data_IF_043001252575
#
_entry.id   IF_043001252575
#
_cell.length_a   1.000
_cell.length_b   1.000
_cell.length_c   1.000
_cell.angle_alpha   90.00
_cell.angle_beta   90.00
_cell.angle_gamma   90.00
#
_symmetry.space_group_name_H-M   'P 1'
#
loop_
_entity.id
_entity.type
_entity.pdbx_description
1 polymer ?
#
# COMPACT_ATOMS: atom_id res chain seq x y z
N UNK A 1 -4.43 -1.66 2.43
CA UNK A 1 -4.04 -0.46 2.02
C UNK A 1 -3.36 -1.09 0.28
N UNK A 2 -2.24 -2.70 0.13
CA UNK A 2 -1.93 -3.04 -0.38
C UNK A 2 -3.04 -3.76 -1.26
N UNK A 3 -4.26 -4.28 -1.13
CA UNK A 3 -5.37 -5.02 -1.56
C UNK A 3 -5.96 -3.89 -2.51
N UNK A 4 -5.92 -2.83 -2.10
CA UNK A 4 -7.02 -1.24 -2.72
C UNK A 4 -6.00 -1.00 -4.15
N UNK A 5 -4.93 -1.02 -3.97
CA UNK A 5 -3.71 -0.86 -5.03
C UNK A 5 -3.83 -2.27 -6.36
N UNK A 6 -3.64 -3.63 -5.57
CA UNK A 6 -4.02 -4.52 -6.55
C UNK A 6 -5.26 -4.68 -6.81
N UNK A 7 -6.45 -4.20 -6.65
CA UNK A 7 -7.78 -4.26 -7.14
C UNK A 7 -7.56 -2.75 -8.56
N UNK A 8 -7.14 -1.50 -8.01
CA UNK A 8 -6.69 -0.34 -8.60
C UNK A 8 -6.14 -1.04 -10.28
N UNK A 9 -4.98 -1.75 -9.76
CA UNK A 9 -4.74 -2.16 -11.23
C UNK A 9 -5.49 -3.06 -12.16
N UNK A 10 -6.19 -4.03 -11.58
CA UNK A 10 -6.87 -5.15 -12.08
C UNK A 10 -7.94 -3.91 -12.77
N UNK A 11 -8.62 -3.21 -12.49
CA UNK A 11 -9.55 -2.66 -12.74
C UNK A 11 -9.45 -1.48 -13.81
N UNK A 12 -8.36 -0.62 -13.53
CA UNK A 12 -7.99 0.16 -14.90
C UNK A 12 -7.48 -0.03 -15.15
N UNK A 13 -6.22 -1.13 -15.38
CA UNK A 13 -5.15 -2.12 -16.08
C UNK A 13 -5.46 -3.42 -16.68
N UNK A 14 -6.44 -4.19 -16.06
CA UNK A 14 -6.80 -5.17 -16.52
C UNK A 14 -5.82 -6.44 -16.03
N UNK A 15 -4.92 -6.19 -15.00
CA UNK A 15 -4.30 -7.16 -14.21
C UNK A 15 -3.78 -6.53 -13.13
N UNK A 16 -3.46 -8.29 -12.02
CA UNK A 16 -3.09 -7.29 -10.78
C UNK A 16 -1.62 -6.94 -10.95
N UNK A 17 -0.99 -7.91 -12.11
CA UNK A 17 0.63 -7.68 -12.70
C UNK A 17 1.10 -6.72 -12.94
N UNK A 18 -0.34 -5.43 -13.00
CA UNK A 18 0.37 -4.13 -13.42
C UNK A 18 0.34 -3.40 -12.27
N UNK A 19 0.20 -4.16 -10.98
CA UNK A 19 0.88 -3.11 -9.65
C UNK A 19 2.97 -3.63 -9.35
N UNK A 20 3.62 -2.67 -9.79
CA UNK A 20 4.63 -2.16 -9.41
C UNK A 20 4.86 -2.12 -7.69
N UNK A 21 5.63 -2.88 -6.94
CA UNK A 21 5.41 -2.31 -5.43
C UNK A 21 6.75 -2.06 -5.51
N UNK A 22 7.09 -1.32 -4.70
CA UNK A 22 8.46 -0.79 -3.61
C UNK A 22 8.36 -1.01 -2.39
N UNK A 23 8.98 -1.20 -1.54
CA UNK A 23 8.75 -1.26 0.06
C UNK A 23 9.97 -0.39 0.29
N UNK A 24 9.89 1.13 0.97
CA UNK A 24 10.57 1.92 1.41
C UNK A 24 11.70 1.30 2.65
N UNK A 25 11.64 0.45 3.17
CA UNK A 25 12.40 -0.19 4.29
C UNK A 25 13.26 -0.57 3.58
N UNK A 26 13.42 -1.14 2.27
CA UNK A 26 14.52 -1.25 1.49
C UNK A 26 15.50 -0.11 1.19
N UNK A 27 14.47 0.80 1.15
CA UNK A 27 15.30 2.18 0.62
C UNK A 27 15.71 3.67 1.86
N UNK A 28 15.78 2.65 2.95
CA UNK A 28 16.05 3.60 3.76
C UNK A 28 17.49 4.18 3.85
N UNK A 29 18.59 3.59 3.23
CA UNK A 29 19.71 3.88 3.12
C UNK A 29 20.39 4.77 1.88
N UNK A 30 21.27 5.87 2.09
CA UNK A 30 21.41 7.05 1.31
C UNK A 30 21.59 5.97 -0.39
N UNK A 31 22.44 4.88 -0.17
CA UNK A 31 22.97 3.71 -1.33
C UNK A 31 21.88 2.63 -1.94
N UNK A 32 20.83 2.56 -1.09
CA UNK A 32 19.99 1.71 -1.90
C UNK A 32 18.89 2.81 -2.81
N UNK A 33 18.72 3.81 -2.47
CA UNK A 33 18.46 5.13 -3.41
C UNK A 33 18.72 4.84 -5.06
N UNK A 34 20.37 4.73 -5.14
CA UNK A 34 20.43 4.50 -6.53
C UNK A 34 19.81 3.13 -7.07
N UNK A 35 19.15 2.11 -6.60
CA UNK A 35 18.95 0.74 -7.00
C UNK A 35 17.41 1.25 -7.81
N UNK A 36 17.02 2.25 -6.96
CA UNK A 36 15.28 2.57 -7.89
C UNK A 36 15.94 3.90 -8.97
N UNK A 37 16.61 4.33 -9.08
CA UNK A 37 16.81 5.34 -10.26
C UNK A 37 17.79 5.00 -11.12
N UNK A 38 18.74 3.98 -10.51
CA UNK A 38 20.39 3.60 -10.89
C UNK A 38 21.77 4.41 -10.70
N UNK A 39 22.26 3.90 -10.91
CA UNK A 39 23.75 4.19 -10.40
C UNK A 39 24.08 5.61 -10.76
N UNK A 40 25.25 6.72 -10.40
CA UNK A 40 25.46 7.94 -10.97
C UNK A 40 26.57 7.71 -11.48
N UNK A 41 27.26 7.99 -12.57
CA UNK A 41 28.24 7.90 -13.83
C UNK A 41 29.72 7.58 -12.65
N UNK A 42 30.33 6.70 -13.12
CA UNK A 42 31.57 5.75 -12.68
C UNK A 42 31.39 4.59 -11.50
N UNK A 43 30.02 4.51 -11.14
CA UNK A 43 30.06 3.40 -10.02
C UNK A 43 29.51 2.00 -10.80
N UNK A 44 29.81 0.70 -10.37
CA UNK A 44 29.46 -0.25 -10.91
C UNK A 44 27.53 -0.35 -11.26
N UNK A 45 27.47 -0.77 -12.30
CA UNK A 45 26.14 -0.69 -12.42
C UNK A 45 25.27 0.81 -13.00
N UNK A 46 26.15 1.46 -13.72
CA UNK A 46 25.98 2.86 -14.08
C UNK A 46 24.81 2.86 -15.94
N UNK A 47 25.41 1.52 -16.46
CA UNK A 47 24.58 0.93 -18.00
C UNK A 47 23.16 0.82 -17.40
N UNK A 48 22.73 0.40 -16.13
CA UNK A 48 21.75 -0.29 -15.96
C UNK A 48 20.79 1.09 -15.05
N UNK A 49 19.47 1.11 -15.99
CA UNK A 49 18.42 2.27 -15.41
C UNK A 49 17.87 1.57 -14.06
N UNK A 50 17.35 2.69 -13.07
CA UNK A 50 16.64 2.20 -12.10
C UNK A 50 15.36 1.38 -12.35
N UNK A 51 15.75 0.47 -11.33
CA UNK A 51 14.33 -0.62 -10.74
C UNK A 51 12.90 0.21 -11.57
N UNK A 52 12.75 1.22 -10.39
CA UNK A 52 11.39 2.01 -11.08
C UNK A 52 11.48 2.67 -12.37
N UNK A 53 12.79 3.45 -12.49
CA UNK A 53 12.41 3.69 -13.95
C UNK A 53 12.43 3.03 -15.08
N UNK A 54 12.91 1.88 -15.21
CA UNK A 54 13.05 0.75 -16.17
C UNK A 54 11.80 -0.01 -16.24
N UNK A 55 10.68 -0.50 -14.98
CA UNK A 55 9.62 -0.88 -14.84
C UNK A 55 8.48 -0.02 -15.56
N UNK A 56 8.75 1.40 -15.66
CA UNK A 56 7.88 2.16 -15.66
C UNK A 56 7.55 2.15 -16.98
N UNK A 57 9.11 2.25 -17.34
CA UNK A 57 9.06 2.43 -18.72
C UNK A 57 8.38 1.49 -19.85
N UNK A 58 9.36 0.37 -19.25
CA UNK A 58 8.34 -1.00 -20.05
C UNK A 58 6.93 -1.24 -19.62
N UNK A 59 6.25 -0.32 -18.84
CA UNK A 59 4.76 -0.53 -18.46
C UNK A 59 4.13 1.10 -18.21
N UNK A 60 4.41 1.68 -18.86
CA UNK A 60 3.95 3.09 -18.29
C UNK A 60 2.46 2.95 -17.94
N UNK A 61 1.36 2.37 -18.07
CA UNK A 61 -0.07 1.80 -17.74
C UNK A 61 0.02 1.16 -16.54
N UNK A 62 0.59 1.46 -15.35
CA UNK A 62 0.79 1.01 -14.16
C UNK A 62 0.10 1.53 -12.66
N UNK A 63 0.14 0.92 -12.23
CA UNK A 63 -0.25 1.16 -10.48
C UNK A 63 1.24 1.08 -9.93
N UNK A 64 2.10 2.60 -9.52
CA UNK A 64 3.33 2.48 -8.41
C UNK A 64 2.88 2.32 -7.26
N UNK A 65 3.22 1.97 -6.06
CA UNK A 65 2.78 1.35 -4.99
C UNK A 65 4.16 1.69 -3.94
N UNK A 66 4.21 2.59 -3.55
CA UNK A 66 5.27 2.81 -2.36
C UNK A 66 5.31 2.45 -1.07
N UNK A 67 5.08 1.16 -0.42
CA UNK A 67 4.80 0.93 0.59
C UNK A 67 5.86 1.64 1.96
N UNK A 68 5.30 1.65 3.00
CA UNK A 68 5.80 2.17 4.24
C UNK A 68 6.33 3.81 3.94
N UNK A 69 6.01 4.86 3.00
CA UNK A 69 6.91 5.62 2.83
C UNK A 69 7.28 6.20 4.04
N UNK A 70 7.38 6.41 5.39
CA UNK A 70 7.90 7.11 6.75
C UNK A 70 9.24 6.70 6.94
N UNK A 71 9.41 5.31 5.87
CA UNK A 71 10.94 4.16 6.52
C UNK A 71 11.41 4.44 5.30
N UNK A 72 11.24 5.43 4.18
CA UNK A 72 12.39 6.01 2.97
C UNK A 72 13.31 6.63 3.38
N UNK A 73 14.85 6.68 3.29
CA UNK A 73 15.46 8.02 3.16
C UNK A 73 14.76 8.83 2.51
N UNK A 74 15.29 9.81 3.46
CA UNK A 74 14.91 11.99 2.87
C UNK A 74 14.77 11.89 1.45
N UNK A 75 16.21 11.85 0.97
CA UNK A 75 16.22 11.48 -0.76
C UNK A 75 14.94 11.40 -1.71
N UNK A 76 14.68 10.38 -0.88
CA UNK A 76 13.17 9.67 -2.12
C UNK A 76 12.62 10.97 -2.23
N UNK A 77 12.08 11.79 -1.22
CA UNK A 77 11.34 12.80 -0.98
C UNK A 77 11.87 13.49 -2.60
N UNK A 78 12.62 13.80 -2.62
CA UNK A 78 13.05 14.79 -4.07
C UNK A 78 12.46 14.00 -5.38
N UNK A 79 12.44 12.35 -5.58
CA UNK A 79 12.21 11.61 -6.74
C UNK A 79 10.90 11.90 -6.65
N UNK A 80 10.16 11.75 -5.73
CA UNK A 80 8.29 11.87 -5.45
C UNK A 80 7.59 13.26 -5.98
N UNK A 81 8.57 14.25 -5.53
CA UNK A 81 8.16 15.39 -5.95
C UNK A 81 8.23 15.69 -7.47
N UNK A 82 9.60 14.97 -7.87
CA UNK A 82 9.89 15.29 -9.63
C UNK A 82 8.43 14.41 -10.43
N UNK A 83 8.27 13.40 -9.35
CA UNK A 83 7.11 12.68 -10.31
C UNK A 83 5.68 13.13 -10.26
N UNK A 84 5.47 13.29 -9.14
CA UNK A 84 4.14 13.83 -8.27
C UNK A 84 3.67 15.47 -9.41
N UNK A 85 5.09 16.23 -9.28
CA UNK A 85 4.74 17.59 -9.77
C UNK A 85 5.01 17.65 -11.58
N UNK A 86 6.02 16.79 -12.06
CA UNK A 86 5.95 17.14 -13.25
C UNK A 86 5.56 15.99 -14.38
N UNK A 87 5.56 14.95 -13.77
CA UNK A 87 5.03 13.37 -14.32
C UNK A 87 5.90 12.60 -15.12
N UNK A 88 6.92 12.94 -14.55
CA UNK A 88 8.33 12.81 -15.32
C UNK A 88 9.51 12.39 -14.16
N UNK A 89 10.06 11.66 -14.63
CA UNK A 89 11.93 11.43 -14.01
C UNK A 89 12.98 11.11 -14.79
N UNK A 90 13.79 11.95 -14.53
CA UNK A 90 15.59 11.19 -15.48
C UNK A 90 16.06 10.56 -14.51
N UNK A 91 16.46 9.35 -14.91
CA UNK A 91 17.21 8.37 -14.52
C UNK A 91 18.51 8.79 -14.36
N UNK A 92 19.45 8.30 -13.74
CA UNK A 92 21.10 8.79 -13.62
C UNK A 92 21.76 8.28 -15.39
N UNK A 93 21.32 7.43 -16.25
CA UNK A 93 21.81 7.30 -17.86
C UNK A 93 21.01 8.44 -18.07
N UNK A 94 20.34 9.74 -17.84
CA UNK A 94 19.69 10.52 -18.47
C UNK A 94 18.74 10.47 -19.32
N UNK A 95 17.73 9.23 -19.35
CA UNK A 95 16.80 8.73 -19.53
C UNK A 95 15.62 9.71 -18.83
N UNK A 96 14.79 10.05 -19.42
CA UNK A 96 13.37 10.61 -19.60
C UNK A 96 12.26 9.68 -19.24
N UNK A 97 11.85 9.45 -18.23
CA UNK A 97 10.94 8.61 -18.06
C UNK A 97 9.56 9.06 -17.87
N UNK A 98 8.11 8.92 -18.95
CA UNK A 98 6.83 9.30 -18.67
C UNK A 98 5.72 8.77 -17.05
N UNK A 99 5.21 9.53 -16.18
CA UNK A 99 4.68 8.83 -15.59
C UNK A 99 3.36 9.00 -15.60
N UNK A 100 2.79 10.23 -16.76
CA UNK A 100 0.99 10.73 -16.75
C UNK A 100 -0.04 9.71 -16.94
N UNK A 101 0.69 8.73 -17.21
CA UNK A 101 -0.23 7.18 -17.35
C UNK A 101 0.06 6.47 -16.23
N UNK A 102 0.25 6.69 -14.85
CA UNK A 102 1.01 5.91 -13.89
C UNK A 102 0.00 6.46 -12.80
N UNK A 103 -0.56 5.72 -11.84
CA UNK A 103 -1.22 6.01 -10.77
C UNK A 103 -0.41 5.55 -9.45
N UNK A 104 0.04 6.73 -8.93
CA UNK A 104 0.89 7.08 -8.02
C UNK A 104 0.43 6.80 -6.55
N UNK A 105 0.22 5.29 -5.80
CA UNK A 105 -0.02 5.16 -4.08
C UNK A 105 1.02 5.40 -3.42
N UNK A 106 0.70 6.01 -2.41
CA UNK A 106 1.67 5.85 -1.34
C UNK A 106 1.34 5.04 0.22
N UNK A 107 1.60 4.35 0.89
CA UNK A 107 1.42 3.71 1.90
C UNK A 107 2.07 4.25 3.09
N UNK A 108 1.39 4.61 4.49
CA UNK A 108 2.48 4.76 5.93
C UNK A 108 1.15 4.33 6.92
N UNK A 109 2.13 4.31 7.76
CA UNK A 109 1.37 3.42 8.98
C UNK A 109 1.75 4.69 9.95
N UNK A 110 2.03 6.09 9.57
CA UNK A 110 1.69 6.89 10.45
C UNK A 110 0.83 7.17 11.37
N UNK A 111 0.90 7.61 12.61
CA UNK A 111 -0.13 7.27 13.52
C UNK A 111 -1.30 6.85 13.90
N UNK A 112 -1.03 5.37 12.86
CA UNK A 112 -1.90 3.95 13.63
C UNK A 112 -1.66 3.83 14.95
N UNK A 113 -2.88 3.67 15.72
CA UNK A 113 -2.59 3.59 17.22
C UNK A 113 -1.87 2.15 17.25
N UNK A 114 -1.07 1.53 18.25
CA UNK A 114 -0.21 0.42 18.74
C UNK A 114 -1.03 -0.75 19.32
N UNK A 115 -1.73 0.16 20.47
CA UNK A 115 -2.75 -0.47 20.62
C UNK A 115 -3.96 0.15 20.20
N UNK A 116 -5.15 -0.67 21.13
CA UNK A 116 -6.78 0.46 21.08
C UNK A 116 -7.48 0.59 22.53
N UNK A 117 -6.93 0.00 23.78
CA UNK A 117 -7.16 -0.40 25.06
C UNK A 117 -7.47 1.20 25.42
N UNK A 118 -6.91 2.40 24.78
CA UNK A 118 -7.33 4.00 25.32
C UNK A 118 -9.03 3.96 24.92
N UNK A 119 -9.61 3.04 23.61
CA UNK A 119 -10.81 3.51 22.98
C UNK A 119 -11.76 2.48 23.41
N UNK A 120 -10.97 1.12 23.79
CA UNK A 120 -11.75 0.05 23.98
C UNK A 120 -12.20 -0.32 25.52
N UNK A 121 -11.98 0.91 26.16
CA UNK A 121 -11.99 0.32 27.87
C UNK A 121 -13.40 0.10 28.15
N UNK A 122 -13.89 -0.38 28.34
CA UNK A 122 -15.03 -0.79 29.22
C UNK A 122 -15.92 -1.49 27.80
N UNK A 123 -15.72 -1.17 26.76
CA UNK A 123 -16.54 -1.63 25.60
C UNK A 123 -15.63 -3.07 24.26
N UNK A 124 -16.07 -3.47 23.51
CA UNK A 124 -15.86 -4.41 22.60
C UNK A 124 -15.69 -3.69 21.27
N UNK A 125 -16.14 -2.72 20.86
CA UNK A 125 -15.92 -1.86 19.68
C UNK A 125 -15.67 -0.41 19.38
N UNK A 126 -15.44 -0.13 18.45
CA UNK A 126 -14.82 1.33 18.21
C UNK A 126 -16.33 2.06 17.76
N UNK A 127 -16.72 3.20 18.52
CA UNK A 127 -17.88 3.76 18.57
C UNK A 127 -17.18 4.99 17.41
N UNK A 128 -18.09 6.14 16.61
CA UNK A 128 -17.83 6.61 15.77
C UNK A 128 -16.96 8.07 16.21
N UNK A 129 -17.34 8.02 17.51
CA UNK A 129 -16.11 9.41 18.17
C UNK A 129 -14.88 8.93 18.54
N UNK A 130 -14.48 7.19 19.06
CA UNK A 130 -13.19 6.89 19.10
C UNK A 130 -12.49 6.71 17.56
N UNK A 131 -13.60 6.37 16.25
CA UNK A 131 -12.98 6.50 14.98
C UNK A 131 -12.54 7.83 14.52
N UNK A 132 -13.42 8.76 14.93
CA UNK A 132 -13.12 10.46 14.93
C UNK A 132 -11.86 10.38 15.09
N UNK A 133 -11.49 10.33 16.44
CA UNK A 133 -10.52 11.01 17.17
C UNK A 133 -8.92 10.09 16.55
N UNK A 134 -8.78 8.89 16.04
CA UNK A 134 -7.91 8.11 15.70
C UNK A 134 -7.40 8.83 14.25
N UNK A 135 -8.69 9.26 13.68
CA UNK A 135 -8.70 9.46 12.60
C UNK A 135 -8.01 10.98 12.49
N UNK A 136 -8.19 11.86 13.42
CA UNK A 136 -7.39 13.10 13.89
C UNK A 136 -6.39 13.14 14.49
N UNK A 137 -5.80 12.29 15.03
CA UNK A 137 -4.33 11.91 15.00
C UNK A 137 -3.72 11.13 13.60
N UNK A 138 -4.02 10.59 13.14
CA UNK A 138 -3.68 10.09 12.21
C UNK A 138 -3.14 11.79 10.96
N UNK A 139 -4.29 12.39 11.03
CA UNK A 139 -4.66 13.70 10.32
C UNK A 139 -2.69 14.31 10.65
N UNK A 140 -2.97 14.60 12.38
CA UNK A 140 -1.91 15.01 12.52
C UNK A 140 -0.53 15.07 12.52
N UNK A 141 -0.26 13.24 12.79
CA UNK A 141 0.96 12.40 12.98
C UNK A 141 1.57 12.89 11.47
N UNK A 142 0.56 12.56 10.35
CA UNK A 142 0.98 12.82 8.69
C UNK A 142 1.39 14.16 9.04
N UNK A 143 0.96 14.97 8.99
CA UNK A 143 0.92 17.18 8.68
C UNK A 143 2.32 17.24 9.54
N UNK A 144 2.84 16.53 10.65
CA UNK A 144 4.09 16.61 11.42
C UNK A 144 5.18 16.32 10.86
N UNK A 145 5.05 15.07 10.28
CA UNK A 145 6.20 13.99 9.57
C UNK A 145 6.51 14.46 7.95
N UNK A 146 5.35 14.31 7.46
CA UNK A 146 5.56 14.90 5.98
C UNK A 146 5.77 16.73 5.85
N UNK A 147 6.43 17.10 5.01
CA UNK A 147 6.52 18.11 4.40
C UNK A 147 5.39 18.80 3.54
N UNK A 148 4.91 19.55 3.86
CA UNK A 148 3.54 20.37 3.18
C UNK A 148 3.61 20.46 1.78
N UNK A 149 4.89 20.55 1.20
CA UNK A 149 5.46 20.46 -0.17
C UNK A 149 4.77 19.17 -0.43
N UNK A 150 5.12 17.88 -0.38
CA UNK A 150 4.53 16.63 -0.68
C UNK A 150 2.72 16.79 -0.35
N UNK A 151 2.94 16.59 0.81
CA UNK A 151 1.47 16.70 0.68
C UNK A 151 0.54 17.18 -0.20
N UNK A 152 0.85 18.24 -0.37
CA UNK A 152 0.20 19.49 -1.31
C UNK A 152 -0.30 18.70 -2.91
N UNK A 153 0.83 17.82 -3.14
CA UNK A 153 0.95 17.36 -4.22
C UNK A 153 0.02 16.27 -4.36
N UNK A 154 -0.29 15.76 -3.50
CA UNK A 154 -1.36 13.88 -3.41
C UNK A 154 -2.42 14.68 -3.75
N UNK A 155 -3.43 13.81 -4.69
CA UNK A 155 -4.47 14.48 -5.03
C UNK A 155 -5.19 13.86 -4.01
N UNK A 156 -5.33 12.75 -3.23
CA UNK A 156 -5.75 12.71 -1.91
C UNK A 156 -5.23 12.23 -0.69
N UNK A 157 -5.95 11.73 0.70
CA UNK A 157 -5.31 11.29 1.46
C UNK A 157 -6.18 10.44 2.10
N UNK A 158 -6.23 9.21 1.75
CA UNK A 158 -7.22 7.93 2.19
C UNK A 158 -6.56 7.41 3.86
N UNK A 159 -7.62 7.60 4.47
CA UNK A 159 -7.41 6.77 6.00
C UNK A 159 -8.57 5.57 6.25
N UNK A 160 -7.75 4.60 6.23
CA UNK A 160 -8.49 3.49 6.39
C UNK A 160 -9.07 3.19 7.50
N UNK A 161 -9.83 2.74 8.25
CA UNK A 161 -10.86 2.78 9.32
C UNK A 161 -10.36 0.96 9.83
N UNK A 162 -9.86 1.03 11.07
CA UNK A 162 -9.83 -0.64 11.45
C UNK A 162 -10.92 -1.35 10.85
N UNK A 163 -10.69 -2.92 10.87
CA UNK A 163 -11.34 -4.22 10.46
C UNK A 163 -12.86 -4.01 11.75
N UNK A 164 -13.69 -4.05 11.28
CA UNK A 164 -14.54 -4.64 12.50
C UNK A 164 -16.13 -5.82 12.44
N UNK A 165 -16.06 -6.64 12.52
CA UNK A 165 -16.96 -7.94 12.45
C UNK A 165 -17.68 -8.02 11.34
N UNK A 166 -18.07 -7.09 10.98
CA UNK A 166 -18.93 -6.74 9.49
C UNK A 166 -18.00 -7.47 8.72
N UNK A 167 -17.00 -6.48 8.68
CA UNK A 167 -15.81 -6.01 7.35
C UNK A 167 -14.78 -7.28 7.01
N UNK A 168 -14.62 -8.35 8.39
CA UNK A 168 -13.67 -9.28 8.62
C UNK A 168 -14.71 -10.44 7.96
N UNK A 169 -16.30 -10.47 8.05
CA UNK A 169 -17.03 -11.63 7.53
C UNK A 169 -17.02 -11.54 6.24
N UNK A 170 -17.30 -10.13 5.19
CA UNK A 170 -16.90 -10.09 3.99
C UNK A 170 -15.99 -10.56 3.45
N UNK A 171 -13.92 -10.60 4.01
CA UNK A 171 -12.71 -10.65 3.88
C UNK A 171 -13.27 -11.89 3.76
N UNK A 172 -13.49 -12.93 4.75
CA UNK A 172 -13.70 -14.47 5.01
C UNK A 172 -14.18 -15.04 3.78
N UNK A 173 -15.38 -14.40 3.03
CA UNK A 173 -16.34 -14.77 2.20
C UNK A 173 -15.15 -14.64 1.15
N UNK A 174 -14.63 -13.74 0.91
CA UNK A 174 -13.54 -13.41 -0.64
C UNK A 174 -12.85 -14.44 -0.58
N UNK A 175 -12.19 -14.72 0.81
CA UNK A 175 -11.02 -15.67 0.50
C UNK A 175 -11.48 -17.16 0.26
N UNK A 176 -12.56 -17.66 1.01
CA UNK A 176 -13.12 -18.89 0.66
C UNK A 176 -13.52 -18.91 -0.59
N UNK A 177 -14.61 -17.98 -0.93
CA UNK A 177 -14.55 -17.95 -2.64
C UNK A 177 -13.21 -18.08 -4.02
N UNK A 178 -12.64 -17.02 -3.57
CA UNK A 178 -11.45 -17.62 -4.06
C UNK A 178 -10.38 -18.74 -3.83
N UNK A 179 -9.97 -19.34 -2.76
CA UNK A 179 -10.14 -20.76 -2.67
C UNK A 179 -10.53 -21.84 -3.41
N UNK A 180 -12.07 -21.42 -3.31
CA UNK A 180 -13.18 -22.55 -4.24
C UNK A 180 -12.73 -22.44 -5.51
N UNK A 181 -12.60 -21.09 -6.42
CA UNK A 181 -12.02 -20.89 -7.37
C UNK A 181 -10.79 -21.50 -8.05
N UNK A 182 -9.98 -21.70 -7.00
CA UNK A 182 -8.20 -22.51 -7.11
C UNK A 182 -8.83 -23.81 -7.12
N UNK A 183 -9.60 -24.15 -6.27
CA UNK A 183 -9.48 -25.61 -5.98
C UNK A 183 -10.72 -26.01 -7.66
N UNK A 184 -11.47 -25.40 -8.15
CA UNK A 184 -11.67 -25.79 -9.72
C UNK A 184 -10.63 -25.69 -10.46
N UNK A 185 -10.14 -24.34 -10.85
CA UNK A 185 -9.36 -24.35 -12.34
C UNK A 185 -8.46 -25.63 -11.75
N UNK A 186 -7.77 -26.00 -10.51
CA UNK A 186 -6.97 -26.89 -10.72
C UNK A 186 -7.73 -28.57 -10.62
N UNK A 187 -8.75 -28.76 -10.91
CA UNK A 187 -9.50 -29.97 -11.18
C UNK A 187 -10.03 -30.89 -9.79
N UNK A 188 -9.38 -30.08 -8.85
CA UNK A 188 -9.91 -30.90 -7.44
C UNK A 188 -11.06 -30.78 -7.16
N UNK A 189 -12.01 -31.92 -6.92
CA UNK A 189 -13.42 -32.49 -6.97
C UNK A 189 -13.46 -32.11 -5.15
N UNK A 190 -13.03 -30.92 -4.70
CA UNK A 190 -13.38 -30.90 -3.62
C UNK A 190 -14.49 -29.68 -3.34
N UNK A 191 -15.59 -29.40 -2.22
CA UNK A 191 -16.40 -28.81 -2.41
C UNK A 191 -16.48 -28.48 -0.95
N UNK A 192 -15.97 -27.15 -1.09
CA UNK A 192 -15.88 -26.60 0.39
C UNK A 192 -17.51 -25.51 0.97
N UNK A 193 -18.17 -26.38 2.54
CA UNK A 193 -19.57 -25.78 3.08
C UNK A 193 -18.79 -25.52 4.23
N UNK A 194 -19.32 -24.54 4.38
CA UNK A 194 -18.97 -23.37 6.22
C UNK A 194 -20.19 -23.68 6.66
N UNK A 195 -20.37 -23.59 7.78
CA UNK A 195 -21.57 -23.45 8.48
C UNK A 195 -21.16 -21.92 9.19
N UNK A 196 -22.54 -20.94 8.66
CA UNK A 196 -22.35 -19.46 9.27
C UNK A 196 -22.34 -19.56 11.36
N UNK A 197 -22.47 -20.35 11.63
CA UNK A 197 -21.94 -20.22 12.96
C UNK A 197 -20.73 -20.87 13.38
N UNK A 198 -20.06 -21.43 12.93
CA UNK A 198 -18.73 -22.04 12.84
C UNK A 198 -17.63 -20.31 12.19
N UNK A 199 -18.26 -19.82 11.06
CA UNK A 199 -17.67 -18.94 10.73
C UNK A 199 -17.53 -17.58 11.42
N UNK A 200 -18.95 -16.99 12.23
CA UNK A 200 -18.82 -16.38 12.82
C UNK A 200 -18.05 -16.76 14.39
N UNK A 201 -18.08 -17.59 14.73
CA UNK A 201 -17.10 -17.86 15.73
C UNK A 201 -15.77 -17.83 16.18
N UNK A 202 -15.04 -18.35 14.67
CA UNK A 202 -13.64 -18.15 14.28
C UNK A 202 -13.34 -16.54 14.10
N UNK A 203 -14.18 -15.66 13.60
CA UNK A 203 -14.01 -14.51 12.97
C UNK A 203 -13.91 -13.85 14.43
N UNK A 204 -14.82 -14.06 15.73
CA UNK A 204 -14.84 -13.49 17.26
C UNK A 204 -13.59 -13.79 17.99
N UNK A 205 -13.11 -15.21 17.26
CA UNK A 205 -11.91 -15.79 18.39
C UNK A 205 -10.67 -15.01 17.70
N UNK A 206 -10.55 -14.49 16.48
CA UNK A 206 -9.26 -14.01 15.79
C UNK A 206 -10.05 -12.67 15.71
N UNK A 207 -10.47 -12.04 16.06
CA UNK A 207 -10.58 -10.48 15.91
C UNK A 207 -9.37 -9.70 16.91
N UNK A 208 -8.61 -9.32 16.45
CA UNK A 208 -7.75 -8.81 16.93
C UNK A 208 -8.04 -7.41 15.81
N UNK A 209 -8.07 -6.11 16.21
CA UNK A 209 -7.89 -5.07 16.23
C UNK A 209 -6.69 -4.60 15.50
N UNK A 210 -5.49 -4.78 16.12
CA UNK A 210 -4.37 -4.69 16.06
C UNK A 210 -4.13 -5.39 14.79
N UNK A 211 -4.41 -6.74 14.22
CA UNK A 211 -3.79 -7.34 13.21
C UNK A 211 -4.17 -7.38 12.11
N UNK A 212 -4.94 -7.09 12.12
CA UNK A 212 -6.62 -6.29 11.07
C UNK A 212 -6.47 -8.23 10.67
N UNK A 213 -6.60 -8.39 9.55
CA UNK A 213 -7.48 -9.72 8.89
C UNK A 213 -6.41 -10.76 8.65
N UNK A 214 -5.20 -10.71 9.21
CA UNK A 214 -4.14 -11.66 8.79
C UNK A 214 -4.03 -12.27 9.91
#
# INVERSE_FOLDING_TARGET
KTELAKILAKQLFGSENELIRFDMSEYMEKHSISRLIGSPPGYIGYSEGGQLTEQVYNKPNCVVLFDEIEKAHPDIYNIMLQILDEGRLTDTTGKLIDFTNTIILLTSNLGCPTNYDKYLNNKNYLNELDLKDIKNNIKSKISNYFKPELLNRLTNILIFNPLNIKSLNLIFNKFITELKTKLYLNKLNIIISINNNLKYFIIKLTYNPLNGAR
#
